data_IF_643251954336
#
_entry.id   IF_643251954336
#
_cell.length_a   1.000
_cell.length_b   1.000
_cell.length_c   1.000
_cell.angle_alpha   90.00
_cell.angle_beta   90.00
_cell.angle_gamma   90.00
#
_symmetry.space_group_name_H-M   'P 1'
#
loop_
_entity.id
_entity.type
_entity.pdbx_description
1 polymer ?
#
# COMPACT_ATOMS: atom_id res chain seq x y z
N UNK A 1 22.95 20.49 -3.48
CA UNK A 1 22.15 19.76 -2.57
C UNK A 1 20.61 20.67 -3.25
N UNK A 2 19.45 19.59 -3.95
CA UNK A 2 18.54 20.31 -4.30
C UNK A 2 17.36 20.86 -2.84
N UNK A 3 17.39 21.50 -3.03
CA UNK A 3 16.25 22.81 -1.90
C UNK A 3 14.64 22.16 -1.99
N UNK A 4 13.68 21.53 -2.53
CA UNK A 4 12.67 21.39 -2.52
C UNK A 4 11.93 22.52 -1.15
N UNK A 5 10.89 23.01 -1.65
CA UNK A 5 10.01 24.02 -0.80
C UNK A 5 8.32 23.69 -1.51
N UNK A 6 8.02 22.52 -0.58
CA UNK A 6 6.77 21.70 -0.97
C UNK A 6 5.47 22.86 -0.92
N UNK A 7 5.21 23.08 -1.48
CA UNK A 7 3.63 23.63 -1.52
C UNK A 7 2.58 23.26 -1.61
N UNK A 8 1.63 23.11 -0.74
CA UNK A 8 0.33 21.92 -0.41
C UNK A 8 -0.50 22.55 -1.51
N UNK A 9 -0.77 21.48 -2.41
CA UNK A 9 -1.84 22.51 -3.53
C UNK A 9 -3.25 21.85 -3.56
N UNK A 10 -3.15 20.96 -2.82
CA UNK A 10 -4.82 19.98 -2.57
C UNK A 10 -4.42 18.76 -1.58
N UNK A 11 -5.76 18.60 -1.23
CA UNK A 11 -6.43 17.79 0.06
C UNK A 11 -7.74 17.50 -0.33
N UNK A 12 -7.58 16.42 0.76
CA UNK A 12 -8.82 15.57 0.57
C UNK A 12 -10.11 16.31 1.53
N UNK A 13 -11.23 16.69 0.99
CA UNK A 13 -12.25 17.24 1.49
C UNK A 13 -12.12 16.07 3.20
N UNK A 14 -13.34 16.90 4.33
CA UNK A 14 -13.31 16.13 5.40
C UNK A 14 -14.23 15.18 5.32
N UNK A 15 -13.74 13.69 4.62
CA UNK A 15 -14.38 12.47 3.95
C UNK A 15 -14.81 12.03 5.50
N UNK A 16 -14.98 12.63 6.37
CA UNK A 16 -15.68 12.45 7.57
C UNK A 16 -16.49 12.69 8.14
N UNK A 17 -17.19 13.81 7.74
CA UNK A 17 -18.24 14.48 8.30
C UNK A 17 -19.70 13.79 7.55
N UNK A 18 -19.80 12.95 6.73
CA UNK A 18 -21.18 12.20 6.31
C UNK A 18 -21.43 11.39 6.90
N UNK A 19 -22.85 11.04 7.32
CA UNK A 19 -24.09 10.42 7.98
C UNK A 19 -24.10 9.53 9.26
N UNK A 20 -24.39 10.09 9.80
CA UNK A 20 -25.52 9.48 10.97
C UNK A 20 -26.85 10.33 10.53
N UNK A 21 -27.24 8.80 9.86
CA UNK A 21 -28.29 8.55 9.78
C UNK A 21 -29.34 8.45 10.98
N UNK A 22 -30.26 8.97 11.91
CA UNK A 22 -30.84 8.41 12.74
C UNK A 22 -31.81 7.41 12.25
N UNK A 23 -31.40 6.42 13.38
CA UNK A 23 -32.47 5.17 13.44
C UNK A 23 -34.12 5.88 13.29
N UNK A 24 -34.42 5.58 12.70
CA UNK A 24 -36.05 5.29 12.07
C UNK A 24 -36.65 4.48 13.61
N UNK A 25 -37.55 5.55 14.62
CA UNK A 25 -38.28 4.80 15.21
C UNK A 25 -39.78 4.42 15.02
N UNK A 26 -39.56 2.94 14.64
CA UNK A 26 -40.79 2.49 14.22
C UNK A 26 -40.06 0.68 14.21
N UNK A 27 -40.58 -0.16 15.23
CA UNK A 27 -40.78 -1.30 15.23
C UNK A 27 -41.46 -1.85 16.32
N UNK A 28 -42.73 -2.50 16.32
CA UNK A 28 -43.32 -3.13 17.73
C UNK A 28 -42.16 -4.28 18.43
N UNK A 29 -42.15 -4.60 19.62
CA UNK A 29 -41.96 -5.32 20.39
C UNK A 29 -42.71 -6.68 20.33
N UNK A 30 -41.92 -8.32 20.26
CA UNK A 30 -43.05 -9.00 20.57
C UNK A 30 -42.61 -9.73 22.03
N UNK A 31 -43.40 -10.01 22.51
CA UNK A 31 -42.86 -10.93 23.93
C UNK A 31 -42.87 -11.98 24.07
N UNK A 32 -42.32 -12.47 25.03
CA UNK A 32 -41.68 -14.16 25.58
C UNK A 32 -42.20 -15.12 24.44
N UNK A 33 -41.37 -15.93 24.42
CA UNK A 33 -41.29 -17.52 24.69
C UNK A 33 -39.66 -17.87 24.66
N UNK A 34 -39.39 -18.94 25.80
CA UNK A 34 -38.32 -19.69 26.06
C UNK A 34 -38.16 -21.01 25.28
N UNK A 35 -36.63 -20.92 24.52
CA UNK A 35 -36.00 -21.94 24.83
C UNK A 35 -34.78 -22.14 24.23
N UNK A 36 -33.92 -22.71 24.65
CA UNK A 36 -32.29 -22.75 24.55
C UNK A 36 -32.00 -23.04 23.18
N UNK A 37 -30.47 -22.10 22.37
CA UNK A 37 -29.87 -22.94 21.34
C UNK A 37 -28.58 -21.71 21.22
N UNK A 38 -27.73 -21.57 22.34
CA UNK A 38 -26.50 -20.70 21.88
C UNK A 38 -25.73 -21.02 20.99
N UNK A 39 -25.89 -20.80 19.47
CA UNK A 39 -25.31 -20.40 18.67
C UNK A 39 -24.54 -18.96 18.46
N UNK A 40 -23.42 -18.68 19.21
CA UNK A 40 -22.92 -17.81 19.11
C UNK A 40 -22.15 -17.24 18.07
N UNK A 41 -23.41 -16.91 17.44
CA UNK A 41 -23.39 -15.90 15.91
C UNK A 41 -22.87 -14.72 16.92
N UNK A 42 -21.35 -14.00 16.50
CA UNK A 42 -20.93 -12.96 16.62
C UNK A 42 -21.14 -11.93 15.31
N UNK A 43 -22.35 -11.26 15.60
CA UNK A 43 -22.76 -10.27 14.71
C UNK A 43 -21.73 -9.51 14.92
N UNK A 44 -20.87 -8.83 14.35
CA UNK A 44 -20.02 -8.07 14.01
C UNK A 44 -21.08 -6.35 13.83
N UNK A 45 -21.09 -5.82 15.00
CA UNK A 45 -21.52 -4.58 15.12
C UNK A 45 -20.76 -3.77 14.09
N UNK A 46 -20.72 -2.92 13.53
CA UNK A 46 -20.00 -2.41 12.29
C UNK A 46 -19.34 -1.02 13.47
N UNK A 47 -18.72 -1.29 13.50
CA UNK A 47 -18.01 -0.40 14.22
C UNK A 47 -17.29 0.88 13.42
N UNK A 48 -17.92 1.79 13.85
CA UNK A 48 -17.68 3.35 12.78
C UNK A 48 -16.43 3.20 11.90
N UNK A 49 -16.41 2.33 11.22
CA UNK A 49 -15.28 2.07 10.53
C UNK A 49 -14.09 3.09 10.55
N UNK A 50 -12.68 2.77 10.82
CA UNK A 50 -11.83 3.87 10.58
C UNK A 50 -11.57 4.46 9.26
N UNK A 51 -11.74 5.62 9.04
CA UNK A 51 -11.61 6.27 7.65
C UNK A 51 -10.66 7.03 7.26
N UNK A 52 -9.38 6.08 7.24
CA UNK A 52 -7.85 6.53 7.26
C UNK A 52 -7.40 5.94 5.73
N UNK A 53 -6.56 6.30 5.15
CA UNK A 53 -5.72 5.79 4.08
C UNK A 53 -4.96 4.41 4.05
N UNK A 54 -4.89 3.26 3.80
CA UNK A 54 -3.92 2.47 3.42
C UNK A 54 -2.57 2.54 2.33
N UNK A 55 -3.19 3.49 0.93
CA UNK A 55 -2.67 3.19 -0.25
C UNK A 55 -3.15 4.24 -0.99
N UNK A 56 -2.53 4.64 -1.85
CA UNK A 56 -2.83 5.62 -2.98
C UNK A 56 -1.52 5.88 -4.43
N UNK A 57 -1.96 5.48 -5.46
CA UNK A 57 -1.20 5.49 -7.17
C UNK A 57 -1.84 6.23 -7.95
N UNK A 58 -0.95 7.07 -8.66
CA UNK A 58 -1.28 7.87 -9.85
C UNK A 58 -1.46 6.89 -10.86
N UNK A 59 -2.35 7.56 -12.14
CA UNK A 59 -2.61 7.26 -13.45
C UNK A 59 -1.25 7.03 -14.00
N UNK A 60 -1.30 6.56 -14.88
CA UNK A 60 -0.08 6.75 -15.98
C UNK A 60 0.06 7.63 -16.26
N UNK A 61 -1.35 8.50 -16.82
CA UNK A 61 -1.36 9.86 -17.31
C UNK A 61 -1.07 11.11 -16.33
N UNK A 62 -1.03 10.46 -15.28
CA UNK A 62 -0.81 11.68 -14.05
C UNK A 62 -2.40 12.74 -13.77
N UNK A 63 -3.46 12.23 -14.30
CA UNK A 63 -4.63 12.86 -13.96
C UNK A 63 -5.57 12.36 -13.09
N UNK A 64 -5.29 10.97 -12.81
CA UNK A 64 -5.58 10.72 -11.30
C UNK A 64 -5.40 9.86 -10.33
N UNK A 65 -6.07 10.01 -9.09
CA UNK A 65 -5.54 8.93 -8.11
C UNK A 65 -5.89 7.97 -7.66
N UNK A 66 -6.00 6.60 -7.79
CA UNK A 66 -6.78 5.68 -6.88
C UNK A 66 -6.34 5.44 -5.72
N UNK A 67 -7.14 5.93 -4.13
CA UNK A 67 -6.07 5.76 -3.02
C UNK A 67 -7.45 4.49 -1.90
N UNK A 68 -6.54 3.62 -1.53
CA UNK A 68 -7.76 2.55 -0.59
C UNK A 68 -7.41 2.85 0.34
N UNK A 69 -8.78 2.63 1.30
CA UNK A 69 -9.42 2.97 2.51
C UNK A 69 -9.35 2.07 3.73
N UNK A 70 -9.12 2.65 4.64
CA UNK A 70 -9.69 1.34 5.80
C UNK A 70 -11.07 0.64 6.50
N UNK A 71 -12.17 2.00 5.54
CA UNK A 71 -13.39 1.35 5.32
C UNK A 71 -13.70 0.65 3.87
N UNK A 72 -12.48 -0.35 3.69
CA UNK A 72 -13.12 -0.83 2.48
C UNK A 72 -13.52 -0.56 0.96
N UNK A 73 -13.25 0.75 0.76
CA UNK A 73 -13.39 1.86 -0.24
C UNK A 73 -12.54 1.75 -1.08
N UNK A 74 -12.74 1.47 -2.11
CA UNK A 74 -11.55 2.42 -3.05
C UNK A 74 -11.84 4.07 -3.89
N UNK A 75 -11.51 4.45 -3.48
CA UNK A 75 -11.94 6.29 -3.70
C UNK A 75 -11.10 6.95 -5.25
N UNK A 76 -11.63 7.27 -6.17
CA UNK A 76 -10.70 7.73 -7.25
C UNK A 76 -11.01 9.21 -7.23
N UNK A 77 -9.81 10.16 -7.54
CA UNK A 77 -10.06 11.34 -7.58
C UNK A 77 -9.15 11.90 -8.47
N UNK A 78 -10.38 12.67 -9.65
CA UNK A 78 -9.65 13.30 -10.88
C UNK A 78 -9.16 14.71 -10.79
N UNK A 79 -8.02 15.12 -10.57
CA UNK A 79 -7.31 16.20 -10.59
C UNK A 79 -7.93 17.77 -11.37
N UNK A 80 -8.03 18.58 -10.37
CA UNK A 80 -8.14 19.90 -11.38
C UNK A 80 -6.98 19.99 -12.54
N UNK A 81 -7.60 21.00 -13.63
CA UNK A 81 -6.23 21.56 -14.34
C UNK A 81 -5.79 22.40 -13.66
N UNK A 82 -5.90 23.49 -13.21
CA UNK A 82 -5.45 24.49 -12.36
C UNK A 82 -5.09 24.23 -11.18
N UNK A 83 -4.78 22.91 -10.78
CA UNK A 83 -3.93 22.56 -9.28
C UNK A 83 -3.26 23.16 -8.87
N UNK A 84 -1.97 23.48 -10.33
CA UNK A 84 -0.41 24.45 -10.16
C UNK A 84 -0.48 25.59 -10.03
N UNK A 85 -1.44 26.19 -10.87
CA UNK A 85 -1.92 27.97 -10.62
C UNK A 85 -2.64 28.65 -9.83
N UNK A 86 -3.26 27.46 -8.87
CA UNK A 86 -3.93 28.26 -7.74
C UNK A 86 -3.53 28.56 -6.88
N UNK A 87 -3.89 29.67 -6.26
CA UNK A 87 -3.25 30.92 -4.78
C UNK A 87 -3.73 29.95 -3.68
N UNK A 88 -4.81 29.27 -4.15
CA UNK A 88 -4.69 28.40 -2.46
C UNK A 88 -5.51 26.75 -3.11
N UNK A 89 -4.86 25.69 -1.61
CA UNK A 89 -5.35 24.30 -1.93
C UNK A 89 -6.62 24.08 -2.30
N UNK A 90 -6.93 23.07 -3.10
CA UNK A 90 -8.22 22.26 -3.92
C UNK A 90 -8.31 21.32 -2.97
N UNK A 91 -9.79 21.54 -2.48
CA UNK A 91 -10.33 20.55 -1.81
C UNK A 91 -10.63 19.46 -2.82
N UNK A 92 -9.96 18.34 -2.48
CA UNK A 92 -10.39 17.06 -3.54
C UNK A 92 -11.53 16.24 -2.90
N UNK A 93 -12.34 16.28 -3.56
CA UNK A 93 -13.72 15.17 -3.62
C UNK A 93 -13.37 14.11 -4.46
N UNK A 94 -14.08 12.51 -3.72
CA UNK A 94 -13.45 11.24 -4.66
C UNK A 94 -14.75 11.77 -5.67
N UNK A 95 -14.58 11.59 -7.00
CA UNK A 95 -15.02 11.60 -8.02
C UNK A 95 -16.11 10.13 -8.44
N UNK A 96 -15.27 8.87 -8.20
CA UNK A 96 -16.20 7.61 -7.39
C UNK A 96 -16.01 6.99 -6.60
N UNK A 97 -16.30 5.90 -5.75
CA UNK A 97 -16.40 5.67 -4.44
C UNK A 97 -16.70 4.04 -4.36
N UNK A 98 -15.86 3.13 -4.77
CA UNK A 98 -16.63 1.65 -4.51
C UNK A 98 -15.94 0.98 -3.35
N UNK A 99 -17.00 0.75 -2.50
CA UNK A 99 -17.41 -0.03 -1.50
C UNK A 99 -16.91 -1.26 -1.74
N UNK A 100 -16.42 -2.08 -1.17
CA UNK A 100 -15.85 -3.20 -1.22
C UNK A 100 -16.41 -4.36 0.20
N UNK A 101 -16.95 -5.38 -0.11
CA UNK A 101 -16.92 -6.05 1.33
C UNK A 101 -15.71 -6.55 1.91
N UNK A 102 -14.70 -6.53 1.13
CA UNK A 102 -13.87 -6.93 1.34
C UNK A 102 -12.48 -6.37 1.34
N UNK A 103 -11.21 -5.97 2.15
CA UNK A 103 -9.94 -5.30 1.92
C UNK A 103 -9.25 -5.59 1.06
N UNK A 104 -9.03 -4.19 0.30
CA UNK A 104 -8.05 -4.84 -0.58
C UNK A 104 -6.60 -4.96 -0.56
N UNK A 105 -6.50 -5.58 -0.96
CA UNK A 105 -4.45 -6.35 -0.81
C UNK A 105 -3.89 -5.85 -2.23
N UNK A 106 -4.20 -5.58 -3.13
CA UNK A 106 -3.06 -4.20 -4.72
C UNK A 106 -4.06 -4.35 -5.46
N UNK A 107 -3.33 -2.96 -6.03
CA UNK A 107 -4.31 -2.25 -7.18
C UNK A 107 -3.14 -1.78 -8.11
N UNK A 108 -3.38 -2.03 -9.88
CA UNK A 108 -2.75 -1.58 -10.60
C UNK A 108 -3.34 -0.99 -11.50
N UNK A 109 -3.02 -0.02 -11.88
CA UNK A 109 -3.60 1.09 -13.02
C UNK A 109 -3.36 -0.22 -14.55
N UNK A 110 -4.31 0.49 -15.32
CA UNK A 110 -4.25 -0.47 -16.88
C UNK A 110 -2.74 1.01 -17.33
N UNK A 111 -1.67 -0.12 -18.39
CA UNK A 111 -0.52 0.95 -18.23
C UNK A 111 -1.09 2.32 -19.33
N UNK A 112 -1.96 1.86 -20.36
CA UNK A 112 -2.48 3.13 -21.89
C UNK A 112 -3.49 4.14 -20.89
N UNK A 113 -4.05 4.30 -19.57
CA UNK A 113 -4.58 4.66 -18.78
C UNK A 113 -4.52 6.40 -19.12
N UNK A 114 -5.74 6.66 -20.15
CA UNK A 114 -6.01 8.17 -20.11
C UNK A 114 -7.08 8.55 -19.84
N UNK A 115 -7.31 9.74 -19.20
CA UNK A 115 -8.44 10.49 -19.38
C UNK A 115 -8.86 11.03 -20.18
N UNK A 116 -8.36 11.29 -21.45
CA UNK A 116 -8.75 11.68 -23.07
C UNK A 116 -9.44 10.82 -23.52
N UNK A 117 -9.63 9.61 -23.04
CA UNK A 117 -9.82 7.92 -23.52
C UNK A 117 -10.22 7.79 -22.60
N UNK A 118 -12.01 7.44 -22.29
CA UNK A 118 -12.71 6.68 -20.92
C UNK A 118 -12.53 5.58 -20.82
N UNK A 119 -12.55 4.86 -22.72
CA UNK A 119 -12.57 3.25 -22.53
C UNK A 119 -11.23 3.06 -21.81
N UNK A 120 -9.96 3.39 -21.58
CA UNK A 120 -8.70 3.32 -21.07
C UNK A 120 -8.66 3.39 -19.78
N UNK A 121 -9.57 4.02 -19.39
CA UNK A 121 -9.57 4.53 -17.81
C UNK A 121 -9.90 3.31 -16.85
N UNK A 122 -8.71 2.38 -16.36
CA UNK A 122 -9.28 1.10 -15.83
C UNK A 122 -8.05 1.17 -15.21
N UNK A 123 -8.84 0.21 -13.96
CA UNK A 123 -7.22 -0.15 -12.93
C UNK A 123 -8.30 -1.64 -12.17
N UNK A 124 -7.37 -2.39 -11.83
CA UNK A 124 -7.43 -3.61 -11.54
C UNK A 124 -7.16 -3.49 -9.50
N UNK A 125 -8.51 -4.36 -9.11
CA UNK A 125 -7.87 -4.53 -7.85
C UNK A 125 -8.29 -6.29 -7.32
N UNK A 126 -7.02 -6.18 -6.44
CA UNK A 126 -7.35 -7.80 -5.92
C UNK A 126 -7.87 -7.46 -4.35
N UNK A 127 -8.92 -8.39 -4.03
CA UNK A 127 -9.96 -8.58 -3.14
C UNK A 127 -9.44 -9.77 -2.22
N UNK A 128 -9.94 -9.68 -0.80
CA UNK A 128 -9.91 -11.17 -0.29
C UNK A 128 -11.52 -11.81 -0.37
N UNK A 129 -10.32 -13.15 -0.71
CA UNK A 129 -11.86 -14.08 -1.00
C UNK A 129 -12.97 -13.81 -2.25
N UNK A 130 -12.34 -12.76 -3.08
CA UNK A 130 -13.42 -12.79 -4.25
C UNK A 130 -12.25 -12.58 -5.51
N UNK A 131 -12.73 -12.81 -6.59
CA UNK A 131 -12.35 -13.04 -7.77
C UNK A 131 -11.44 -11.07 -8.23
N UNK A 132 -10.41 -11.11 -8.88
CA UNK A 132 -9.67 -9.97 -9.05
C UNK A 132 -10.94 -8.77 -9.79
N UNK A 133 -11.01 -7.58 -9.98
CA UNK A 133 -11.89 -7.18 -10.31
C UNK A 133 -11.37 -5.66 -10.83
N UNK A 134 -12.09 -5.41 -11.96
CA UNK A 134 -11.73 -4.57 -12.95
C UNK A 134 -12.99 -3.17 -12.69
N UNK A 135 -12.06 -2.17 -12.57
CA UNK A 135 -13.01 -0.90 -12.48
C UNK A 135 -12.80 0.33 -13.20
N UNK A 136 -13.60 1.41 -13.32
CA UNK A 136 -13.05 2.53 -13.91
C UNK A 136 -13.83 3.71 -13.17
N UNK A 137 -12.51 4.68 -12.76
CA UNK A 137 -13.42 6.09 -12.20
C UNK A 137 -14.07 6.87 -12.77
N UNK A 138 -14.94 6.00 -14.05
CA UNK A 138 -16.33 6.63 -14.40
C UNK A 138 -17.73 6.06 -14.25
N UNK A 139 -17.03 4.49 -13.73
CA UNK A 139 -18.40 3.36 -13.63
C UNK A 139 -18.43 3.52 -12.22
N UNK A 140 -19.78 3.71 -11.46
CA UNK A 140 -19.96 2.72 -10.47
C UNK A 140 -19.78 1.93 -9.86
N UNK A 141 -19.66 0.82 -10.59
CA UNK A 141 -20.10 -0.91 -10.54
C UNK A 141 -18.21 -0.91 -11.21
N UNK A 142 -17.91 -2.79 -10.86
CA UNK A 142 -16.99 -3.19 -11.53
C UNK A 142 -17.39 -3.33 -12.73
N UNK A 143 -16.45 -3.23 -13.77
CA UNK A 143 -16.52 -3.44 -14.98
C UNK A 143 -16.13 -5.22 -15.44
N UNK A 144 -15.61 -5.59 -14.89
CA UNK A 144 -15.20 -7.46 -15.34
C UNK A 144 -14.33 -7.97 -13.81
N UNK A 145 -14.69 -8.93 -13.64
CA UNK A 145 -14.24 -10.07 -12.94
C UNK A 145 -13.44 -10.91 -13.37
N UNK A 146 -11.96 -11.89 -12.92
CA UNK A 146 -10.98 -12.79 -13.36
C UNK A 146 -10.51 -13.38 -12.06
N UNK A 147 -11.50 -14.71 -11.92
CA UNK A 147 -11.39 -15.28 -11.04
C UNK A 147 -9.88 -16.55 -10.55
N UNK A 148 -9.30 -16.41 -9.76
CA UNK A 148 -8.45 -16.93 -9.39
C UNK A 148 -8.44 -18.09 -8.49
N UNK A 149 -9.29 -19.09 -8.83
CA UNK A 149 -9.78 -20.31 -8.07
C UNK A 149 -8.62 -21.70 -7.63
N UNK A 150 -8.41 -21.99 -6.62
CA UNK A 150 -7.44 -22.93 -5.86
C UNK A 150 -8.69 -24.35 -6.60
N UNK A 151 -7.41 -25.33 -7.05
CA UNK A 151 -7.96 -26.49 -7.94
C UNK A 151 -8.24 -27.49 -6.91
N UNK A 152 -7.85 -27.50 -5.26
CA UNK A 152 -8.44 -28.55 -4.59
C UNK A 152 -9.59 -28.11 -3.79
N UNK A 153 -9.80 -26.59 -3.23
CA UNK A 153 -10.48 -26.23 -2.48
C UNK A 153 -11.55 -25.28 -3.47
N UNK A 154 -11.83 -25.32 -4.11
CA UNK A 154 -12.59 -24.02 -4.89
C UNK A 154 -12.18 -22.91 -4.27
N UNK A 155 -11.68 -22.97 -3.59
CA UNK A 155 -11.49 -21.41 -2.83
C UNK A 155 -11.01 -20.27 -3.83
N UNK A 156 -11.52 -18.89 -3.54
CA UNK A 156 -10.59 -17.99 -4.29
C UNK A 156 -9.37 -17.62 -3.67
N UNK A 157 -8.39 -17.54 -4.59
CA UNK A 157 -7.22 -17.07 -3.42
C UNK A 157 -6.91 -15.48 -4.14
N UNK A 158 -6.57 -15.09 -3.17
CA UNK A 158 -6.36 -13.74 -3.59
C UNK A 158 -5.16 -13.09 -3.66
N UNK A 159 -4.68 -12.56 -4.65
CA UNK A 159 -3.37 -11.89 -4.96
C UNK A 159 -2.88 -11.08 -4.10
N UNK A 160 -1.40 -11.25 -3.31
CA UNK A 160 -0.92 -9.58 -3.07
C UNK A 160 -0.31 -8.75 -3.73
N UNK A 161 -0.06 -9.05 -4.99
CA UNK A 161 0.44 -8.34 -5.92
C UNK A 161 -0.22 -8.19 -7.07
N UNK A 162 -0.73 -6.83 -7.98
CA UNK A 162 -0.91 -7.14 -9.48
C UNK A 162 0.13 -6.19 -9.81
N UNK A 163 0.29 -6.36 -11.33
CA UNK A 163 1.37 -5.67 -12.08
C UNK A 163 0.77 -6.20 -13.47
N UNK A 164 0.58 -5.07 -14.16
CA UNK A 164 0.22 -5.42 -15.85
C UNK A 164 2.03 -5.58 -16.39
N UNK A 165 1.57 -6.38 -17.95
CA UNK A 165 2.87 -6.33 -18.54
C UNK A 165 3.14 -5.07 -19.26
N UNK A 166 4.37 -5.13 -19.40
CA UNK A 166 5.10 -3.64 -20.29
C UNK A 166 4.92 -4.31 -22.01
N UNK A 167 4.85 -5.92 -22.19
CA UNK A 167 4.84 -6.56 -23.45
C UNK A 167 3.58 -6.01 -24.31
N UNK A 168 2.47 -6.21 -23.19
CA UNK A 168 0.81 -6.84 -23.79
C UNK A 168 0.41 -6.13 -22.31
N UNK A 169 -0.16 -4.41 -22.87
CA UNK A 169 -1.31 -3.98 -22.21
C UNK A 169 -2.78 -4.71 -21.63
N UNK A 170 -2.95 -5.61 -22.47
CA UNK A 170 -4.14 -5.99 -22.01
C UNK A 170 -3.90 -7.48 -21.21
N UNK A 171 -2.55 -7.48 -20.97
CA UNK A 171 -1.97 -9.28 -19.85
C UNK A 171 -1.92 -8.41 -18.70
N UNK A 172 -2.03 -8.83 -16.98
CA UNK A 172 -1.59 -8.64 -16.16
C UNK A 172 -1.22 -9.92 -15.31
N UNK A 173 0.00 -9.86 -14.32
CA UNK A 173 0.32 -10.40 -13.72
C UNK A 173 0.08 -10.49 -12.21
N UNK A 174 -0.41 -11.52 -11.22
CA UNK A 174 -1.08 -11.83 -10.49
C UNK A 174 0.18 -12.65 -9.25
N UNK A 175 0.20 -11.92 -8.86
CA UNK A 175 1.33 -12.82 -7.40
C UNK A 175 0.56 -13.59 -6.16
N UNK A 176 0.48 -14.54 -5.83
CA UNK A 176 0.15 -15.24 -4.79
C UNK A 176 1.10 -16.12 -3.96
N UNK A 177 0.37 -17.08 -3.28
CA UNK A 177 1.30 -18.15 -3.23
C UNK A 177 2.17 -18.98 -3.52
N UNK A 178 3.54 -18.66 -3.55
CA UNK A 178 4.43 -19.45 -4.54
C UNK A 178 4.38 -19.48 -6.23
N UNK A 179 3.12 -18.72 -6.52
CA UNK A 179 2.76 -18.62 -7.68
C UNK A 179 2.51 -17.21 -8.47
N UNK A 180 3.05 -17.31 -9.54
CA UNK A 180 2.60 -15.76 -10.46
C UNK A 180 1.59 -16.01 -11.46
N UNK A 181 0.66 -15.86 -11.76
CA UNK A 181 -0.73 -16.02 -12.73
C UNK A 181 -0.62 -15.10 -13.78
N UNK A 182 -1.00 -15.58 -15.04
CA UNK A 182 -1.08 -14.55 -16.01
C UNK A 182 -2.56 -14.56 -16.23
N UNK A 183 -3.35 -13.09 -16.76
CA UNK A 183 -4.13 -13.04 -16.86
C UNK A 183 -4.66 -12.04 -18.23
N UNK A 184 -5.64 -12.12 -19.11
CA UNK A 184 -5.91 -11.25 -20.09
C UNK A 184 -7.37 -10.69 -19.67
N UNK A 185 -7.43 -9.05 -20.01
CA UNK A 185 -8.56 -8.40 -19.38
C UNK A 185 -9.82 -8.68 -20.29
N UNK A 186 -9.84 -9.12 -21.35
CA UNK A 186 -10.89 -9.66 -22.30
C UNK A 186 -11.36 -10.73 -21.82
N UNK A 187 -10.87 -11.56 -21.03
CA UNK A 187 -11.53 -12.99 -20.83
C UNK A 187 -12.05 -12.81 -19.14
N UNK A 188 -13.30 -11.55 -19.52
CA UNK A 188 -14.16 -11.65 -18.18
C UNK A 188 -14.87 -12.83 -17.78
N UNK A 189 -14.69 -13.13 -16.45
CA UNK A 189 -15.41 -14.54 -16.06
C UNK A 189 -13.99 -15.57 -16.01
N UNK A 190 -13.37 -15.15 -17.09
CA UNK A 190 -12.57 -15.83 -17.13
C UNK A 190 -10.91 -16.50 -15.88
N UNK A 191 -10.69 -17.81 -15.67
CA UNK A 191 -9.68 -17.61 -15.16
C UNK A 191 -8.32 -17.41 -15.88
N UNK A 192 -7.07 -17.54 -14.83
CA UNK A 192 -5.40 -17.30 -15.68
C UNK A 192 -5.12 -17.76 -16.81
N UNK A 193 -4.64 -16.82 -17.77
CA UNK A 193 -4.04 -17.89 -18.76
C UNK A 193 -2.97 -18.68 -19.14
N UNK A 194 -2.08 -17.90 -18.24
CA UNK A 194 -1.17 -19.50 -17.77
C UNK A 194 -0.58 -19.19 -16.15
N UNK A 195 -0.01 -20.09 -15.08
CA UNK A 195 0.75 -20.11 -13.97
C UNK A 195 1.95 -20.19 -14.05
N UNK A 196 3.11 -19.59 -13.56
CA UNK A 196 4.37 -19.94 -13.26
C UNK A 196 4.59 -20.04 -11.67
N UNK A 197 4.78 -21.31 -11.26
CA UNK A 197 5.32 -21.87 -10.21
C UNK A 197 6.41 -21.00 -9.48
N UNK A 198 6.80 -20.58 -8.40
CA UNK A 198 7.88 -19.65 -8.16
C UNK A 198 8.90 -20.41 -7.65
N UNK A 199 8.39 -21.90 -7.39
CA UNK A 199 9.04 -22.57 -6.62
C UNK A 199 9.41 -23.91 -7.44
N UNK A 200 10.97 -24.58 -7.83
CA UNK A 200 11.13 -25.74 -8.59
C UNK A 200 10.81 -26.72 -7.76
N UNK A 201 9.31 -27.83 -8.69
CA UNK A 201 9.25 -28.91 -8.52
C UNK A 201 9.91 -30.27 -8.31
N UNK A 202 11.36 -29.98 -8.81
CA UNK A 202 11.81 -30.90 -8.86
C UNK A 202 13.39 -30.82 -7.64
N UNK A 203 12.72 -32.35 -7.04
CA UNK A 203 13.94 -32.95 -6.05
C UNK A 203 15.21 -33.40 -7.09
N UNK A 204 16.05 -32.56 -6.60
CA UNK A 204 17.88 -32.71 -7.25
C UNK A 204 18.23 -32.06 -7.65
N UNK A 205 17.46 -30.80 -8.45
CA UNK A 205 17.92 -29.88 -8.91
C UNK A 205 18.55 -28.57 -7.78
N UNK A 206 19.30 -28.23 -7.56
CA UNK A 206 19.93 -27.01 -7.06
C UNK A 206 19.11 -25.95 -6.89
N UNK A 207 18.01 -25.68 -5.80
CA UNK A 207 17.32 -25.46 -5.67
C UNK A 207 16.99 -23.53 -5.93
N UNK A 208 16.38 -23.36 -7.25
CA UNK A 208 16.47 -21.84 -7.75
C UNK A 208 14.86 -21.52 -8.23
N UNK A 209 14.23 -21.05 -6.99
CA UNK A 209 13.24 -20.62 -6.61
C UNK A 209 12.79 -19.66 -5.28
N UNK A 210 11.67 -18.73 -5.79
CA UNK A 210 11.43 -18.11 -4.48
C UNK A 210 9.91 -18.75 -3.97
N UNK A 211 10.23 -18.85 -2.71
CA UNK A 211 8.97 -19.84 -2.12
C UNK A 211 8.17 -18.46 -1.22
N UNK A 212 6.84 -18.77 -0.61
CA UNK A 212 5.84 -18.18 -0.20
C UNK A 212 4.54 -17.49 -1.22
N UNK A 213 4.08 -16.41 -0.42
CA UNK A 213 3.62 -15.62 -0.77
C UNK A 213 4.12 -14.11 -1.92
N UNK A 214 3.99 -14.31 -3.10
CA UNK A 214 4.20 -13.23 -3.95
C UNK A 214 3.37 -12.24 -3.44
N UNK A 215 4.48 -10.95 -2.57
CA UNK A 215 4.30 -9.92 -2.18
C UNK A 215 4.14 -8.51 -2.98
N UNK A 216 5.50 -8.80 -3.32
CA UNK A 216 5.52 -7.30 -4.66
C UNK A 216 5.45 -8.30 -6.38
N UNK A 217 5.57 -7.33 -7.06
CA UNK A 217 6.12 -7.75 -8.62
C UNK A 217 6.87 -6.23 -8.84
N UNK A 218 7.63 -6.17 -9.70
CA UNK A 218 7.97 -5.12 -11.15
C UNK A 218 8.75 -5.30 -11.78
N UNK A 219 8.27 -4.58 -13.17
CA UNK A 219 8.98 -4.82 -14.03
C UNK A 219 9.77 -3.56 -14.52
N UNK A 220 10.84 -4.37 -15.58
CA UNK A 220 12.00 -2.95 -15.62
C UNK A 220 11.65 -2.82 -17.33
N UNK A 221 12.17 -1.68 -17.78
CA UNK A 221 11.93 -1.05 -18.95
C UNK A 221 12.44 -2.09 -20.29
N UNK A 222 13.46 -3.01 -19.92
CA UNK A 222 13.87 -4.25 -20.78
C UNK A 222 13.04 -5.52 -20.24
N UNK A 223 12.17 -6.01 -19.46
CA UNK A 223 11.58 -7.08 -19.35
C UNK A 223 12.10 -8.33 -19.29
N UNK A 224 12.50 -7.56 -17.68
CA UNK A 224 12.86 -8.44 -16.64
C UNK A 224 11.56 -8.26 -15.21
N UNK A 225 11.10 -9.29 -15.28
CA UNK A 225 9.85 -9.30 -13.83
C UNK A 225 10.70 -9.79 -12.75
N UNK A 226 10.35 -8.96 -11.75
CA UNK A 226 11.00 -9.15 -10.29
C UNK A 226 9.86 -9.46 -9.94
N UNK A 227 10.10 -10.50 -8.71
CA UNK A 227 9.05 -11.26 -7.56
C UNK A 227 9.76 -11.16 -6.41
N UNK A 228 8.91 -10.47 -5.16
CA UNK A 228 9.58 -10.52 -4.09
C UNK A 228 8.63 -11.21 -2.98
N UNK A 229 8.59 -11.70 -2.31
CA UNK A 229 8.35 -12.69 -1.40
C UNK A 229 7.87 -12.04 0.18
N UNK A 230 7.58 -12.69 1.14
CA UNK A 230 6.98 -12.16 2.33
C UNK A 230 8.33 -13.12 3.20
N UNK A 231 8.90 -13.84 2.12
CA UNK A 231 9.99 -14.70 3.19
C UNK A 231 11.59 -14.18 2.67
N UNK A 232 11.18 -12.83 2.14
CA UNK A 232 12.19 -12.22 1.50
C UNK A 232 13.28 -12.59 1.09
N UNK A 233 12.67 -13.08 -0.19
CA UNK A 233 13.58 -13.53 -1.48
C UNK A 233 13.06 -13.17 -2.46
N UNK A 234 13.97 -12.23 -3.63
CA UNK A 234 13.27 -11.78 -5.02
C UNK A 234 13.87 -13.04 -5.92
N UNK A 235 13.08 -13.28 -6.88
CA UNK A 235 13.08 -13.86 -8.09
C UNK A 235 12.88 -12.43 -8.97
N UNK A 236 13.90 -13.44 -9.65
CA UNK A 236 14.19 -12.34 -11.51
C UNK A 236 13.94 -13.25 -12.61
N UNK A 237 12.76 -12.69 -13.23
CA UNK A 237 12.36 -13.75 -14.39
C UNK A 237 12.19 -12.87 -15.82
N UNK A 238 13.03 -13.32 -16.80
CA UNK A 238 13.03 -12.54 -18.22
C UNK A 238 11.67 -13.01 -19.24
N UNK A 239 12.06 -12.43 -20.34
CA UNK A 239 10.66 -12.59 -21.12
C UNK A 239 9.46 -11.98 -20.92
N UNK A 240 9.45 -10.48 -20.30
CA UNK A 240 8.49 -10.26 -19.51
C UNK A 240 7.64 -10.82 -18.79
N UNK A 241 8.41 -11.43 -17.91
CA UNK A 241 7.77 -12.39 -16.85
C UNK A 241 7.38 -14.00 -17.81
N UNK A 242 7.42 -13.90 -18.17
CA UNK A 242 6.36 -15.58 -19.35
C UNK A 242 8.16 -16.69 -19.78
N UNK A 243 9.30 -16.00 -19.24
CA UNK A 243 10.04 -17.13 -19.86
C UNK A 243 10.86 -17.35 -18.45
N UNK A 244 12.08 -17.93 -17.82
CA UNK A 244 12.69 -19.00 -17.35
C UNK A 244 13.13 -17.46 -16.24
N UNK A 245 13.66 -18.42 -14.78
CA UNK A 245 14.42 -17.77 -14.37
C UNK A 245 15.83 -17.29 -14.60
N UNK A 246 15.85 -15.75 -14.30
CA UNK A 246 17.05 -15.21 -14.57
C UNK A 246 18.03 -15.41 -13.00
N UNK A 247 17.45 -14.80 -12.41
CA UNK A 247 18.48 -14.87 -10.76
C UNK A 247 17.27 -15.10 -9.84
N UNK A 248 18.03 -15.89 -8.44
CA UNK A 248 17.26 -15.76 -7.24
C UNK A 248 17.95 -15.51 -6.00
N UNK A 249 17.97 -14.07 -5.29
CA UNK A 249 18.59 -14.41 -4.24
C UNK A 249 18.18 -13.93 -3.38
N UNK A 250 17.95 -14.62 -1.59
CA UNK A 250 17.48 -14.14 -0.53
C UNK A 250 18.31 -12.75 -0.13
N UNK A 251 17.00 -12.29 0.32
CA UNK A 251 17.82 -11.25 1.61
C UNK A 251 18.56 -11.24 2.48
N UNK A 252 19.64 -10.62 2.99
CA UNK A 252 20.42 -11.37 3.79
C UNK A 252 19.41 -11.39 5.18
N UNK A 253 19.90 -12.35 6.10
CA UNK A 253 19.16 -12.42 6.84
C UNK A 253 20.05 -11.88 8.37
N UNK A 254 19.24 -11.83 9.47
CA UNK A 254 20.03 -10.81 10.51
C UNK A 254 20.77 -11.93 10.80
N UNK A 255 21.22 -13.02 10.85
CA UNK A 255 22.65 -13.38 11.35
C UNK A 255 23.73 -13.60 10.43
N UNK A 256 23.94 -12.83 9.61
CA UNK A 256 24.46 -12.71 8.40
C UNK A 256 25.53 -11.19 8.30
N UNK A 257 25.58 -10.63 9.63
CA UNK A 257 25.92 -9.26 10.22
C UNK A 257 27.50 -9.27 10.14
N UNK A 258 28.00 -8.63 9.27
CA UNK A 258 29.40 -8.19 9.46
C UNK A 258 29.18 -6.78 10.47
N UNK A 259 30.61 -6.86 11.42
CA UNK A 259 30.26 -5.96 12.31
C UNK A 259 30.59 -3.94 11.79
N UNK A 260 29.82 -3.43 11.91
CA UNK A 260 29.37 -2.24 11.81
C UNK A 260 28.02 -2.01 10.85
N UNK A 261 27.21 -3.16 10.08
CA UNK A 261 26.31 -2.74 9.70
C UNK A 261 24.74 -2.84 10.32
N UNK A 262 24.94 -2.33 11.75
CA UNK A 262 23.40 -2.44 12.91
C UNK A 262 22.43 -1.87 12.13
N UNK A 263 21.69 -2.56 12.06
CA UNK A 263 19.91 -1.80 11.43
C UNK A 263 19.93 -2.43 9.86
N UNK A 264 20.43 -2.53 9.51
CA UNK A 264 21.07 -2.91 7.82
C UNK A 264 19.75 -4.13 7.60
N UNK A 265 18.81 -3.96 6.75
CA UNK A 265 18.26 -5.73 6.34
C UNK A 265 17.36 -5.86 7.36
N UNK A 266 16.66 -5.28 8.29
CA UNK A 266 15.75 -5.67 9.45
C UNK A 266 14.11 -6.17 9.39
N UNK A 267 14.17 -6.11 7.82
CA UNK A 267 12.67 -6.21 7.30
C UNK A 267 11.91 -7.67 7.58
N UNK A 268 10.91 -7.67 7.78
CA UNK A 268 10.04 -8.80 7.84
C UNK A 268 9.38 -9.57 6.55
N UNK A 269 9.58 -8.91 5.74
CA UNK A 269 9.06 -8.96 4.52
C UNK A 269 8.89 -8.02 3.21
N UNK A 270 9.05 -8.41 1.60
CA UNK A 270 9.02 -7.44 0.73
C UNK A 270 7.96 -6.78 0.30
N UNK A 271 7.79 -5.61 0.36
CA UNK A 271 6.37 -5.23 0.23
C UNK A 271 6.30 -4.33 -1.35
N UNK A 272 7.13 -3.52 -2.26
CA UNK A 272 7.44 -3.40 -3.02
C UNK A 272 8.62 -3.44 -3.78
N UNK A 273 8.72 -3.77 -5.42
CA UNK A 273 10.09 -3.52 -5.74
C UNK A 273 9.89 -2.56 -6.44
N UNK A 274 10.79 -1.59 -6.69
CA UNK A 274 11.05 -0.46 -7.81
C UNK A 274 12.14 -0.74 -8.50
N UNK A 275 12.17 -0.71 -9.67
CA UNK A 275 13.15 -0.47 -10.51
C UNK A 275 13.55 1.24 -11.10
N UNK A 276 14.94 1.17 -11.32
CA UNK A 276 15.66 2.67 -11.72
C UNK A 276 15.13 2.50 -13.14
N UNK A 277 14.82 3.68 -13.97
CA UNK A 277 15.20 4.24 -14.84
C UNK A 277 15.61 3.39 -15.85
N UNK A 278 16.64 2.84 -15.28
CA UNK A 278 18.29 2.59 -16.55
C UNK A 278 18.36 1.01 -16.61
N UNK A 279 17.16 0.27 -15.72
CA UNK A 279 16.70 -1.17 -15.63
C UNK A 279 17.53 -2.05 -14.77
N UNK A 280 18.79 -1.44 -14.22
CA UNK A 280 20.35 -1.72 -13.78
C UNK A 280 19.86 -2.16 -12.08
N UNK A 281 19.47 -1.11 -11.08
CA UNK A 281 19.59 -1.11 -10.10
C UNK A 281 17.98 -1.32 -9.65
N UNK A 282 17.73 -2.28 -8.71
CA UNK A 282 16.15 -2.38 -7.86
C UNK A 282 16.22 -2.03 -6.66
N UNK A 283 15.26 -1.54 -6.08
CA UNK A 283 14.88 -0.99 -4.83
C UNK A 283 14.00 -1.81 -4.29
N UNK A 284 14.86 -2.39 -3.65
CA UNK A 284 13.47 -3.50 -2.48
C UNK A 284 13.29 -3.00 -0.98
N UNK A 285 12.01 -2.54 -0.97
CA UNK A 285 11.46 -1.98 0.09
C UNK A 285 10.78 -3.32 1.03
N UNK A 286 11.06 -3.37 2.21
CA UNK A 286 10.69 -4.01 2.71
C UNK A 286 9.49 -3.81 4.42
N UNK A 287 8.93 -4.40 4.92
CA UNK A 287 7.96 -4.28 6.27
C UNK A 287 8.93 -4.20 7.21
N UNK A 288 8.55 -3.14 8.15
CA UNK A 288 9.37 -3.58 9.15
C UNK A 288 10.75 -2.95 9.44
N UNK A 289 11.31 -2.67 7.86
CA UNK A 289 12.41 -1.80 8.06
C UNK A 289 12.82 -0.25 8.22
N UNK A 290 13.63 0.37 8.95
CA UNK A 290 14.17 1.81 8.60
C UNK A 290 14.83 2.59 7.44
N UNK A 291 14.99 1.26 6.36
CA UNK A 291 15.38 1.63 5.13
C UNK A 291 15.30 0.56 4.22
N UNK A 292 15.59 1.27 2.84
CA UNK A 292 15.42 0.58 1.55
C UNK A 292 16.87 -0.25 0.99
N UNK A 293 16.75 -1.42 0.59
CA UNK A 293 17.74 -1.51 -0.15
C UNK A 293 17.74 -1.89 -1.47
N UNK A 294 19.34 -1.18 -2.19
CA UNK A 294 19.09 -0.59 -3.55
C UNK A 294 20.24 -1.78 -3.73
N UNK A 295 20.02 -3.14 -4.80
CA UNK A 295 20.59 -4.01 -5.41
C UNK A 295 21.14 -3.62 -7.09
N UNK A 296 21.89 -3.91 -7.38
CA UNK A 296 22.65 -4.38 -8.52
C UNK A 296 22.49 -5.53 -9.33
N UNK A 297 21.70 -5.32 -10.85
CA UNK A 297 20.98 -7.04 -10.60
C UNK A 297 21.99 -7.49 -11.92
N UNK A 298 22.61 -6.34 -12.64
CA UNK A 298 23.58 -7.22 -13.68
C UNK A 298 24.84 -8.13 -13.41
N UNK A 299 24.60 -8.21 -11.79
CA UNK A 299 25.29 -9.52 -11.02
C UNK A 299 25.02 -10.68 -10.70
N UNK A 300 25.26 -11.18 -9.53
CA UNK A 300 24.55 -12.00 -9.17
C UNK A 300 23.96 -11.68 -7.53
N UNK A 301 22.85 -10.57 -8.02
CA UNK A 301 22.39 -9.63 -6.91
C UNK A 301 23.25 -9.21 -6.17
N UNK A 302 23.91 -7.76 -6.28
CA UNK A 302 24.26 -7.71 -4.79
C UNK A 302 23.96 -6.34 -4.41
N UNK A 303 23.97 -6.27 -2.90
CA UNK A 303 22.94 -4.72 -2.32
C UNK A 303 24.20 -3.62 -2.43
N UNK A 304 23.96 -2.69 -3.39
CA UNK A 304 24.91 -2.03 -3.64
C UNK A 304 24.85 -0.64 -2.46
N UNK A 305 23.66 -0.73 -1.74
CA UNK A 305 23.20 0.48 -0.92
C UNK A 305 22.14 0.16 -0.23
N UNK A 306 22.20 1.04 1.25
CA UNK A 306 21.23 1.10 2.21
C UNK A 306 20.74 2.19 2.27
N UNK A 307 19.71 2.67 1.94
CA UNK A 307 19.23 4.26 2.29
C UNK A 307 18.41 4.08 3.49
N UNK A 308 19.09 4.37 4.15
CA UNK A 308 18.34 4.11 5.59
C UNK A 308 17.96 5.74 6.59
N UNK A 309 17.36 5.92 7.42
CA UNK A 309 16.55 6.77 8.13
C UNK A 309 15.27 7.00 7.69
N UNK A 310 14.24 5.72 6.66
CA UNK A 310 12.87 6.04 6.59
C UNK A 310 12.43 6.19 7.80
N UNK A 311 12.19 5.44 8.90
CA UNK A 311 11.77 5.58 10.16
C UNK A 311 10.02 4.67 9.37
N UNK A 312 10.42 3.49 9.20
CA UNK A 312 9.46 2.46 8.77
C UNK A 312 9.24 1.53 9.66
N UNK A 313 9.92 1.31 10.82
CA UNK A 313 9.60 -0.06 11.75
C UNK A 313 8.24 -0.21 12.28
N UNK A 314 7.31 -0.57 11.28
CA UNK A 314 5.89 -0.47 11.23
C UNK A 314 5.76 -1.85 10.73
N UNK A 315 4.65 -2.48 11.59
CA UNK A 315 4.18 -4.10 10.40
C UNK A 315 2.77 -3.99 9.22
N UNK A 316 2.78 -2.33 9.62
CA UNK A 316 2.02 -1.23 8.42
C UNK A 316 2.92 -1.47 7.02
N UNK A 317 2.23 -1.64 5.99
CA UNK A 317 2.80 -1.26 4.36
C UNK A 317 2.90 0.28 4.24
N UNK A 318 4.14 0.81 3.74
CA UNK A 318 4.94 2.35 3.81
C UNK A 318 4.71 2.58 2.16
N UNK A 319 4.22 3.12 1.84
CA UNK A 319 5.19 3.31 0.27
C UNK A 319 6.50 4.19 -0.11
N UNK A 320 6.78 4.08 -1.03
CA UNK A 320 7.83 4.47 -2.09
C UNK A 320 8.05 4.48 -3.47
N UNK A 321 8.50 5.70 -3.77
CA UNK A 321 8.84 5.70 -5.00
C UNK A 321 10.10 6.19 -5.16
N UNK A 322 10.42 5.82 -7.07
CA UNK A 322 11.62 6.23 -7.96
C UNK A 322 11.39 7.02 -8.85
N UNK A 323 12.05 7.79 -8.78
CA UNK A 323 11.89 9.47 -10.37
C UNK A 323 12.92 9.46 -10.63
N UNK A 324 13.73 9.24 -11.62
CA UNK A 324 14.87 9.86 -12.23
C UNK A 324 16.47 8.98 -11.45
N UNK A 325 17.06 9.62 -10.27
CA UNK A 325 17.86 9.27 -9.51
C UNK A 325 17.95 9.14 -8.06
N UNK A 326 16.23 9.59 -7.52
CA UNK A 326 15.89 9.70 -6.60
C UNK A 326 15.07 8.66 -5.96
N UNK A 327 15.12 8.61 -4.43
CA UNK A 327 13.94 7.84 -3.98
C UNK A 327 13.33 7.87 -2.82
N UNK A 328 11.85 8.44 -3.31
CA UNK A 328 11.27 9.14 -2.17
C UNK A 328 10.10 8.15 -1.38
N UNK A 329 10.16 8.31 0.07
CA UNK A 329 9.65 7.51 1.10
C UNK A 329 9.07 8.02 2.12
N UNK A 330 7.69 7.63 2.46
CA UNK A 330 7.11 7.84 3.71
C UNK A 330 7.59 7.12 5.17
N UNK A 331 7.70 7.72 6.41
CA UNK A 331 8.07 7.41 7.56
C UNK A 331 6.38 7.46 8.55
N UNK A 332 6.73 6.51 9.89
CA UNK A 332 5.50 6.48 10.71
C UNK A 332 5.59 7.97 11.74
N UNK A 333 6.81 9.05 11.07
CA UNK A 333 6.64 10.28 11.94
C UNK A 333 6.09 11.45 11.22
N UNK A 334 4.94 10.87 10.10
CA UNK A 334 4.22 11.73 9.30
C UNK A 334 5.19 12.70 8.51
N UNK A 335 6.32 11.87 8.21
CA UNK A 335 7.86 12.81 6.99
C UNK A 335 7.34 12.00 6.03
N UNK A 336 8.09 12.43 5.11
CA UNK A 336 8.70 11.97 3.77
C UNK A 336 10.42 12.36 3.22
N UNK A 337 10.74 11.44 3.10
CA UNK A 337 12.49 11.41 3.04
C UNK A 337 12.81 11.13 1.94
N UNK A 338 14.06 11.70 1.42
CA UNK A 338 14.02 11.56 0.00
C UNK A 338 15.93 11.48 -0.12
N UNK A 339 16.14 10.45 -0.97
CA UNK A 339 17.88 9.74 -1.11
C UNK A 339 17.72 10.02 -2.57
N UNK A 340 18.60 10.39 -2.86
CA UNK A 340 19.35 10.72 -4.19
C UNK A 340 20.99 9.69 -4.49
N UNK A 341 21.19 9.30 -5.81
CA UNK A 341 22.26 8.85 -6.42
C UNK A 341 21.88 7.58 -6.17
N UNK A 342 20.74 6.88 -6.92
CA UNK A 342 20.53 5.90 -7.25
C UNK A 342 21.34 5.00 -8.21
N UNK A 343 22.66 4.12 -7.33
CA UNK A 343 23.27 3.59 -8.82
C UNK A 343 25.03 4.09 -8.41
N UNK A 344 24.89 5.79 -8.09
CA UNK A 344 26.27 6.04 -7.79
C UNK A 344 26.86 5.77 -6.38
N UNK A 345 26.14 6.07 -5.42
CA UNK A 345 26.34 5.78 -3.95
C UNK A 345 26.60 3.97 -3.87
N UNK A 346 27.52 3.29 -2.83
CA UNK A 346 27.57 2.70 -2.57
C UNK A 346 27.74 2.27 -0.64
N UNK A 347 27.30 1.49 0.05
CA UNK A 347 27.10 1.60 1.35
C UNK A 347 25.81 1.74 2.11
N UNK A 348 25.99 2.96 3.33
CA UNK A 348 24.78 3.17 3.32
C UNK A 348 24.58 4.90 3.32
N UNK A 349 23.42 5.35 2.78
CA UNK A 349 23.11 6.19 2.45
C UNK A 349 22.37 7.04 3.24
N UNK A 350 22.79 8.11 3.72
CA UNK A 350 21.65 9.22 4.59
C UNK A 350 20.87 9.43 3.59
N UNK A 351 19.61 10.41 4.02
CA UNK A 351 18.61 11.13 3.12
C UNK A 351 19.07 12.73 3.26
N UNK A 352 19.09 13.02 2.02
CA UNK A 352 19.63 14.61 1.53
C UNK A 352 18.54 15.47 1.87
N UNK A 353 17.55 15.07 2.09
CA UNK A 353 16.14 16.22 2.18
C UNK A 353 14.89 15.19 3.19
N UNK A 354 14.18 15.68 3.76
CA UNK A 354 13.04 15.39 4.49
C UNK A 354 12.18 16.73 4.61
N UNK A 355 11.17 16.63 5.07
CA UNK A 355 9.64 17.29 5.27
C UNK A 355 8.58 17.00 5.84
N UNK A 356 8.01 17.28 6.75
CA UNK A 356 7.12 16.96 7.39
C UNK A 356 5.27 16.78 6.42
N UNK A 357 5.00 16.06 6.08
CA UNK A 357 3.64 15.81 5.07
C UNK A 357 2.11 15.74 5.68
N UNK A 358 2.68 15.58 7.03
CA UNK A 358 1.45 14.91 7.84
C UNK A 358 1.89 15.57 9.53
N UNK A 359 0.66 15.78 9.73
CA UNK A 359 0.69 16.69 10.72
C UNK A 359 0.10 15.56 11.30
N UNK A 360 0.07 15.59 12.92
CA UNK A 360 -0.63 14.78 14.28
C UNK A 360 -0.03 15.82 15.58
N UNK A 361 -1.20 15.60 16.19
CA UNK A 361 -0.51 15.92 17.95
C UNK A 361 0.87 15.50 18.74
N UNK A 362 1.62 16.19 18.14
CA UNK A 362 2.87 15.50 18.79
C UNK A 362 2.23 15.40 20.54
N UNK A 363 2.09 14.52 21.36
CA UNK A 363 2.06 14.38 22.63
C UNK A 363 0.54 14.62 23.69
N UNK A 364 -0.24 13.45 22.60
CA UNK A 364 -1.34 14.29 23.39
C UNK A 364 -1.40 13.76 25.21
N UNK A 365 -1.32 14.14 25.60
CA UNK A 365 -1.50 13.52 27.31
C UNK A 365 -3.10 13.36 27.54
N UNK A 366 -3.53 11.92 27.43
CA UNK A 366 -5.01 11.83 28.73
C UNK A 366 -4.81 11.36 29.67
N UNK A 367 -5.09 12.22 30.68
CA UNK A 367 -5.74 12.33 31.86
C UNK A 367 -6.76 11.11 32.31
N UNK A 368 -6.23 9.68 32.83
CA UNK A 368 -7.12 9.14 33.27
C UNK A 368 -7.39 9.42 34.91
N UNK A 369 -8.40 9.49 35.25
CA UNK A 369 -8.68 9.15 36.78
C UNK A 369 -9.49 8.47 36.91
N UNK A 370 -8.73 7.15 37.93
CA UNK A 370 -9.45 6.61 38.78
C UNK A 370 -9.11 6.48 40.22
N UNK A 371 -10.12 6.06 40.75
CA UNK A 371 -10.03 6.02 42.19
C UNK A 371 -9.25 7.29 43.14
N UNK A 372 -9.22 8.33 42.62
CA UNK A 372 -8.88 9.73 43.26
C UNK A 372 -7.20 9.83 42.61
N UNK A 373 -6.76 8.52 41.45
CA UNK A 373 -5.36 8.82 41.11
C UNK A 373 -5.34 9.07 39.49
N UNK A 374 -5.00 10.34 39.42
CA UNK A 374 -4.43 10.73 38.18
C UNK A 374 -2.90 9.81 37.35
N UNK A 375 -3.60 9.50 36.01
CA UNK A 375 -2.18 9.11 34.99
C UNK A 375 -2.45 9.62 34.25
N UNK A 376 -1.16 9.97 33.90
CA UNK A 376 -0.88 10.55 32.24
C UNK A 376 -0.67 9.87 31.42
N UNK A 377 -1.36 9.62 30.32
CA UNK A 377 -0.40 8.46 29.56
C UNK A 377 -0.53 9.49 27.88
N UNK A 378 0.88 9.31 27.44
CA UNK A 378 1.07 9.91 26.22
C UNK A 378 0.57 8.74 24.96
N UNK A 379 -0.10 9.14 24.16
CA UNK A 379 -0.22 8.95 22.95
C UNK A 379 -0.23 9.73 21.55
N UNK A 380 0.88 8.61 20.70
CA UNK A 380 1.49 9.68 19.85
C UNK A 380 0.57 9.58 18.59
N UNK A 381 0.07 10.75 17.83
CA UNK A 381 -1.21 10.88 17.39
C UNK A 381 -0.67 11.17 16.08
N UNK A 382 0.61 11.12 15.83
CA UNK A 382 1.43 11.38 14.23
C UNK A 382 0.91 9.96 13.23
N UNK A 383 0.19 10.38 12.34
CA UNK A 383 -0.20 9.47 11.47
C UNK A 383 1.19 9.03 10.24
N UNK A 384 1.60 7.76 10.26
CA UNK A 384 2.30 7.19 9.23
C UNK A 384 1.91 7.63 7.46
N UNK A 385 2.50 8.13 7.27
CA UNK A 385 2.75 8.30 5.78
C UNK A 385 2.57 6.72 4.97
N UNK A 386 1.48 6.74 4.63
CA UNK A 386 1.22 5.00 4.03
C UNK A 386 1.48 5.09 2.64
N UNK A 387 1.14 6.34 1.83
CA UNK A 387 1.57 6.74 0.50
C UNK A 387 2.35 7.35 -0.08
N UNK A 388 3.34 7.67 -0.91
CA UNK A 388 4.32 8.70 -1.33
C UNK A 388 4.53 8.16 -2.75
N UNK A 389 3.46 9.11 -3.71
CA UNK A 389 3.43 8.70 -5.12
C UNK A 389 3.72 9.69 -5.85
N UNK A 390 5.01 10.15 -6.63
CA UNK A 390 5.06 11.13 -7.40
C UNK A 390 4.10 10.75 -8.76
N UNK A 391 3.70 12.31 -9.30
CA UNK A 391 3.69 12.50 -10.59
C UNK A 391 4.30 12.14 -11.85
N UNK A 392 4.11 11.71 -12.80
CA UNK A 392 5.88 11.22 -14.16
C UNK A 392 6.39 12.14 -14.64
N UNK A 393 5.82 13.72 -14.03
CA UNK A 393 6.50 14.88 -14.77
C UNK A 393 8.02 15.40 -13.29
N UNK A 394 7.68 14.61 -11.95
CA UNK A 394 8.47 15.07 -11.09
C UNK A 394 7.82 16.40 -9.78
N UNK A 395 6.62 16.77 -10.91
CA UNK A 395 6.32 18.16 -10.32
C UNK A 395 5.70 18.09 -8.79
N UNK A 396 4.77 16.96 -8.87
CA UNK A 396 3.74 17.07 -7.82
C UNK A 396 3.78 15.47 -7.10
N UNK A 397 3.78 15.78 -5.61
CA UNK A 397 4.00 14.78 -4.99
C UNK A 397 2.45 14.40 -4.19
N UNK A 398 1.88 13.50 -4.21
CA UNK A 398 0.54 13.01 -3.47
C UNK A 398 1.48 12.30 -1.86
N UNK A 399 0.64 12.35 -1.09
CA UNK A 399 0.66 11.83 -0.08
C UNK A 399 -0.41 11.02 0.77
N UNK A 400 -0.53 9.64 1.29
CA UNK A 400 -1.72 9.80 2.09
C UNK A 400 -0.87 9.39 3.39
N UNK A 401 -1.99 9.35 3.98
CA UNK A 401 -1.90 9.12 5.61
C UNK A 401 -2.58 8.39 6.51
N UNK A 402 -2.34 7.16 7.36
CA UNK A 402 -3.42 6.82 8.31
C UNK A 402 -2.59 5.18 9.43
N UNK A 403 -3.23 5.28 10.04
CA UNK A 403 -2.76 4.05 10.85
C UNK A 403 -3.66 3.85 11.85
N UNK A 404 -3.73 2.12 12.05
CA UNK A 404 -5.33 2.20 13.51
C UNK A 404 -3.66 2.46 14.63
N UNK A 405 -4.66 3.40 15.28
CA UNK A 405 -4.65 3.63 16.68
C UNK A 405 -5.05 2.78 18.17
N UNK A 406 -4.13 1.96 18.69
CA UNK A 406 -4.83 1.32 19.73
C UNK A 406 -4.96 1.79 20.77
N UNK A 407 -6.43 2.19 21.17
CA UNK A 407 -5.90 2.65 22.64
C UNK A 407 -5.61 1.65 23.61
N UNK A 408 -4.34 1.86 24.42
CA UNK A 408 -3.77 0.77 24.95
C UNK A 408 -4.75 0.91 26.77
N UNK A 409 -5.28 -0.15 26.88
CA UNK A 409 -5.93 -0.98 27.82
C UNK A 409 -4.93 -0.36 29.10
N UNK A 410 -5.33 -0.37 29.97
CA UNK A 410 -4.56 -0.14 31.31
C UNK A 410 -4.25 -1.49 31.73
N UNK A 411 -3.58 -2.10 32.62
CA UNK A 411 -3.26 -3.91 32.43
C UNK A 411 -3.98 -3.86 33.27
N UNK A 412 -5.07 -3.20 33.83
CA UNK A 412 -6.10 -3.51 35.39
C UNK A 412 -7.37 -2.74 34.75
N UNK A 413 -8.42 -3.64 34.67
CA UNK A 413 -9.94 -2.90 34.76
C UNK A 413 -10.13 -1.53 34.44
N UNK A 414 -11.31 -1.87 33.57
CA UNK A 414 -12.62 -0.93 33.54
C UNK A 414 -12.83 0.51 32.86
N UNK A 415 -11.58 1.37 32.61
CA UNK A 415 -12.35 2.81 31.92
C UNK A 415 -12.10 2.50 30.64
N UNK A 416 -13.54 3.16 30.58
CA UNK A 416 -14.09 3.55 29.18
C UNK A 416 -14.12 4.80 28.74
N UNK A 417 -13.10 5.31 27.67
CA UNK A 417 -12.85 6.41 26.87
C UNK A 417 -14.36 6.97 26.78
N UNK A 418 -14.50 8.04 27.30
CA UNK A 418 -15.63 8.82 26.81
C UNK A 418 -15.55 9.01 25.63
N UNK A 419 -16.70 9.42 25.24
CA UNK A 419 -17.21 9.78 23.88
C UNK A 419 -16.58 10.74 23.05
N UNK A 420 -16.28 11.92 24.33
CA UNK A 420 -15.66 13.36 23.94
C UNK A 420 -14.17 13.49 23.50
N UNK A 421 -13.63 12.24 24.32
CA UNK A 421 -12.22 12.05 24.47
C UNK A 421 -12.25 11.39 22.59
N UNK A 422 -12.92 10.37 22.44
CA UNK A 422 -13.08 9.46 21.25
C UNK A 422 -12.81 10.39 19.58
N UNK A 423 -13.68 11.52 20.37
CA UNK A 423 -14.09 12.33 19.65
C UNK A 423 -13.32 13.56 19.14
N UNK A 424 -12.32 13.63 20.13
CA UNK A 424 -11.31 14.49 19.82
C UNK A 424 -10.27 13.70 19.30
N UNK A 425 -9.73 12.67 19.85
CA UNK A 425 -9.04 11.78 19.45
C UNK A 425 -8.81 11.65 17.34
N UNK A 426 -10.41 11.56 17.51
CA UNK A 426 -10.65 11.11 15.85
C UNK A 426 -10.47 12.56 15.11
N UNK A 427 -10.81 14.19 15.66
CA UNK A 427 -10.41 15.06 15.35
C UNK A 427 -8.78 15.80 15.26
N UNK A 428 -8.31 15.24 15.43
CA UNK A 428 -6.54 15.42 16.30
C UNK A 428 -6.45 14.34 14.52
N UNK A 429 -6.80 13.32 14.13
CA UNK A 429 -6.38 12.60 13.30
C UNK A 429 -5.88 12.97 12.10
N UNK A 430 -4.68 13.09 11.02
CA UNK A 430 -4.48 13.57 10.08
C UNK A 430 -4.73 12.26 8.82
N UNK A 431 -5.59 12.49 8.29
CA UNK A 431 -6.33 10.77 8.24
C UNK A 431 -6.70 11.41 5.96
N UNK A 432 -5.65 12.32 5.99
CA UNK A 432 -5.91 13.05 4.42
C UNK A 432 -4.87 12.38 3.08
N UNK A 433 -5.55 12.97 1.79
CA UNK A 433 -4.49 12.96 0.45
C UNK A 433 -4.36 13.94 0.71
N UNK A 434 -3.18 14.31 0.68
CA UNK A 434 -2.67 16.01 -0.02
C UNK A 434 -1.87 15.63 -0.77
N UNK A 435 -1.85 17.00 -1.88
CA UNK A 435 -0.77 17.43 -2.90
C UNK A 435 -0.10 17.83 -2.78
N UNK A 436 1.55 17.77 -3.52
CA UNK A 436 2.21 19.09 -2.59
C UNK A 436 3.22 19.64 -4.19
N UNK A 437 2.91 20.87 -4.68
CA UNK A 437 4.01 21.05 -6.06
C UNK A 437 5.59 21.31 -5.30
N UNK A 438 6.35 20.63 -5.86
CA UNK A 438 7.51 20.48 -5.60
C UNK A 438 8.87 21.41 -5.66
#
# INVERSE_FOLDING_TARGET
MATYNPRLVGLTADLHQTLVAEPSKDRPTPENSSDEDIKECTTHEADGGSKYFKNAHWSPDGTTIVASSADNTLRSFILPTDLLTSSTPHKLEPYTSHSTPEPTSATAFYPLFSLQNPASTLFLASLRSLPIRLYSPFAPSKIASYPLVSPTTEAFIAPYSLLFSTENPNHFFAGSDSCISSFDIQRDGGGPVSRMHTTTSKRGSTGTGIKGIVSALGMSADGVLAAGTFTRSVGLYDDHGNGGTVAVFPLQSNSDRKSGEEGVGQGTGITQLLWSECSRYLCVVERGSDGIGVWDIRGAGRRLAWLKGRNARTPQRLGAEVVGHEVWAGGTDGCVRVWEGLGTGEGIVDPIWQFRAHDGASNFYSIISFDGVTTERLICLIDSVCATTLHSSGSVLATASGQHHFPRRCRDGTGEESDEDKQEMEEMRDSNLKLWAL
#
